data_IF_310962006089
#
_entry.id   IF_310962006089
#
_cell.length_a   1.000
_cell.length_b   1.000
_cell.length_c   1.000
_cell.angle_alpha   90.00
_cell.angle_beta   90.00
_cell.angle_gamma   90.00
#
_symmetry.space_group_name_H-M   'P 1'
#
loop_
_entity.id
_entity.type
_entity.pdbx_description
1 polymer ?
#
# COMPACT_ATOMS: atom_id res chain seq x y z
N UNK A 1 8.77 -24.91 30.35
CA UNK A 1 8.20 -24.23 28.89
C UNK A 1 8.04 -22.37 29.11
N UNK A 2 9.00 -21.73 29.05
CA UNK A 2 9.21 -20.72 28.86
C UNK A 2 8.02 -19.86 27.61
N UNK A 3 7.52 -19.30 28.16
CA UNK A 3 6.28 -18.49 27.71
C UNK A 3 7.05 -17.85 26.68
N UNK A 4 7.48 -18.29 25.17
CA UNK A 4 8.12 -17.48 24.03
C UNK A 4 6.51 -16.43 23.21
N UNK A 5 5.77 -15.67 24.23
CA UNK A 5 5.00 -14.59 23.85
C UNK A 5 5.70 -13.16 23.13
N UNK A 6 6.00 -13.32 22.33
CA UNK A 6 5.85 -12.39 21.02
C UNK A 6 5.85 -10.65 21.63
N UNK A 7 6.12 -10.17 22.16
CA UNK A 7 5.76 -8.80 22.80
C UNK A 7 4.77 -7.95 21.97
N UNK A 8 3.32 -7.64 22.79
CA UNK A 8 2.23 -7.11 22.45
C UNK A 8 2.57 -5.75 21.33
N UNK A 9 3.44 -4.20 21.21
CA UNK A 9 4.16 -3.96 20.32
C UNK A 9 4.33 -4.49 18.51
N UNK A 10 5.19 -5.77 18.58
CA UNK A 10 5.25 -6.28 17.73
C UNK A 10 3.87 -7.03 16.80
N UNK A 11 3.45 -7.59 17.86
CA UNK A 11 1.60 -8.26 17.40
C UNK A 11 0.68 -7.30 17.09
N UNK A 12 0.69 -6.23 17.79
CA UNK A 12 0.10 -4.64 16.97
C UNK A 12 0.33 -4.40 15.85
N UNK A 13 1.75 -4.49 15.59
CA UNK A 13 2.65 -3.49 14.19
C UNK A 13 1.98 -4.57 13.30
N UNK A 14 2.18 -5.94 13.39
CA UNK A 14 1.79 -6.99 12.32
C UNK A 14 0.52 -7.11 12.28
N UNK A 15 -0.14 -6.83 13.12
CA UNK A 15 -1.82 -6.94 12.98
C UNK A 15 -2.25 -5.79 11.93
N UNK A 16 -2.19 -4.31 12.68
CA UNK A 16 -2.25 -3.33 11.80
C UNK A 16 -1.66 -3.17 10.46
N UNK A 17 -0.05 -3.35 10.22
CA UNK A 17 0.54 -3.64 8.75
C UNK A 17 -0.04 -4.96 7.51
N UNK A 18 -0.91 -5.61 8.36
CA UNK A 18 -1.50 -6.98 7.60
C UNK A 18 -2.53 -6.24 7.03
N UNK A 19 -3.46 -6.08 7.86
CA UNK A 19 -4.67 -4.89 7.59
C UNK A 19 -4.93 -3.94 7.15
N UNK A 20 -4.01 -3.05 6.88
CA UNK A 20 -3.95 -1.81 5.93
C UNK A 20 -3.61 -2.32 4.82
N UNK A 21 -2.31 -3.05 4.58
CA UNK A 21 -1.90 -4.19 3.54
C UNK A 21 -2.64 -4.40 2.87
N UNK A 22 -3.69 -5.24 3.50
CA UNK A 22 -4.61 -6.00 2.98
C UNK A 22 -6.12 -5.34 2.04
N UNK A 23 -6.46 -4.44 3.18
CA UNK A 23 -7.56 -3.13 2.71
C UNK A 23 -6.95 -2.16 1.47
N UNK A 24 -5.70 -2.19 1.34
CA UNK A 24 -5.27 -1.23 0.23
C UNK A 24 -4.90 -2.17 -0.97
N UNK A 25 -4.79 -3.91 -0.91
CA UNK A 25 -4.77 -4.53 -1.92
C UNK A 25 -6.47 -4.78 -2.50
N UNK A 26 -7.43 -4.89 -1.37
CA UNK A 26 -8.98 -4.73 -1.84
C UNK A 26 -9.03 -3.76 -2.74
N UNK A 27 -8.82 -2.42 -2.86
CA UNK A 27 -9.10 -1.70 -3.08
C UNK A 27 -8.64 -1.37 -4.34
N UNK A 28 -7.63 -1.68 -4.45
CA UNK A 28 -6.86 -2.31 -6.14
C UNK A 28 -7.57 -2.99 -6.66
N UNK A 29 -7.67 -4.06 -6.23
CA UNK A 29 -8.79 -5.25 -6.75
C UNK A 29 -10.11 -4.80 -7.24
N UNK A 30 -10.59 -3.53 -6.44
CA UNK A 30 -11.76 -3.32 -6.76
C UNK A 30 -12.06 -2.37 -7.38
N UNK A 31 -10.64 -1.05 -7.98
CA UNK A 31 -10.67 -0.37 -8.92
C UNK A 31 -10.86 -1.39 -10.66
N UNK A 32 -9.80 -2.10 -10.45
CA UNK A 32 -9.23 -3.04 -11.23
C UNK A 32 -10.49 -3.41 -12.12
N UNK A 33 -11.24 -4.66 -11.13
CA UNK A 33 -12.16 -5.36 -11.51
C UNK A 33 -13.85 -4.79 -11.72
N UNK A 34 -14.08 -3.73 -10.91
CA UNK A 34 -15.28 -3.15 -10.91
C UNK A 34 -15.28 -1.96 -11.14
N UNK A 35 -14.60 -0.86 -10.98
CA UNK A 35 -15.00 0.67 -11.00
C UNK A 35 -14.40 0.94 -12.56
N UNK A 36 -12.80 0.24 -13.27
CA UNK A 36 -12.33 0.80 -14.56
C UNK A 36 -13.31 -0.02 -15.36
N UNK A 37 -14.50 -1.30 -15.60
CA UNK A 37 -14.69 -1.82 -17.05
C UNK A 37 -16.16 -0.75 -16.98
N UNK A 38 -16.63 -0.24 -15.57
CA UNK A 38 -18.40 0.38 -15.28
C UNK A 38 -17.71 2.17 -16.19
N UNK A 39 -16.48 2.44 -15.58
CA UNK A 39 -16.19 3.53 -16.32
C UNK A 39 -16.06 3.64 -18.02
N UNK A 40 -15.42 2.66 -18.26
CA UNK A 40 -15.35 2.20 -19.78
C UNK A 40 -16.68 2.06 -20.45
N UNK A 41 -17.73 1.93 -19.91
CA UNK A 41 -18.79 1.92 -20.45
C UNK A 41 -19.70 3.46 -20.85
N UNK A 42 -19.38 3.96 -20.26
CA UNK A 42 -19.67 5.33 -20.06
C UNK A 42 -19.13 6.41 -21.37
N UNK A 43 -20.28 6.95 -21.70
CA UNK A 43 -19.59 7.88 -23.22
C UNK A 43 -18.19 8.99 -22.79
N UNK A 44 -17.83 9.34 -23.37
CA UNK A 44 -16.42 9.81 -23.35
C UNK A 44 -16.27 10.66 -22.31
N UNK A 45 -17.18 12.14 -22.36
CA UNK A 45 -17.21 13.10 -21.29
C UNK A 45 -17.48 12.66 -20.26
N UNK A 46 -18.27 11.50 -20.08
CA UNK A 46 -18.51 11.43 -18.50
C UNK A 46 -17.16 10.45 -17.97
N UNK A 47 -16.82 9.23 -18.53
CA UNK A 47 -15.87 8.82 -18.55
C UNK A 47 -14.30 9.31 -17.89
N UNK A 48 -14.05 10.77 -18.59
CA UNK A 48 -13.11 11.45 -18.12
C UNK A 48 -13.03 11.79 -16.81
N UNK A 49 -14.60 12.59 -16.68
CA UNK A 49 -14.93 13.00 -15.08
C UNK A 49 -15.45 11.92 -14.12
N UNK A 50 -15.45 10.78 -14.47
CA UNK A 50 -15.90 9.91 -13.75
C UNK A 50 -14.04 9.01 -13.10
N UNK A 51 -13.20 9.08 -13.79
CA UNK A 51 -11.64 8.27 -13.42
C UNK A 51 -11.33 10.09 -13.17
N UNK A 52 -11.63 11.16 -13.24
CA UNK A 52 -10.47 12.33 -12.74
C UNK A 52 -11.38 12.40 -11.09
N UNK A 53 -12.47 12.04 -10.74
CA UNK A 53 -12.59 11.83 -9.21
C UNK A 53 -12.09 11.26 -8.99
N UNK A 54 -12.33 9.52 -9.64
CA UNK A 54 -12.00 8.23 -8.83
C UNK A 54 -10.35 8.73 -8.51
N UNK A 55 -9.47 9.12 -9.60
CA UNK A 55 -7.96 9.25 -9.45
C UNK A 55 -7.69 10.38 -8.05
N UNK A 56 -8.36 11.17 -8.17
CA UNK A 56 -8.35 12.46 -7.36
C UNK A 56 -8.44 11.76 -5.78
N UNK A 57 -9.32 11.43 -5.56
CA UNK A 57 -10.11 10.37 -4.51
C UNK A 57 -8.55 9.66 -3.91
N UNK A 58 -8.47 8.38 -5.04
CA UNK A 58 -7.22 7.60 -4.66
C UNK A 58 -6.19 7.66 -4.00
N UNK A 59 -5.41 9.27 -4.60
CA UNK A 59 -4.18 10.07 -4.62
C UNK A 59 -4.06 10.43 -3.52
N UNK A 60 -5.70 11.03 -2.68
CA UNK A 60 -5.68 11.35 -1.50
C UNK A 60 -5.44 10.47 -0.27
N UNK A 61 -6.09 9.18 -0.70
CA UNK A 61 -6.39 8.25 0.21
C UNK A 61 -5.21 6.75 0.26
N UNK A 62 -4.98 6.67 -0.97
CA UNK A 62 -4.22 5.14 -1.21
C UNK A 62 -2.82 5.85 -0.89
N UNK A 63 -1.90 6.80 -0.74
CA UNK A 63 -0.75 6.75 -0.47
C UNK A 63 -0.53 7.42 0.83
N UNK A 64 -1.23 7.68 1.87
CA UNK A 64 -1.47 7.70 3.37
C UNK A 64 -1.23 6.18 4.10
N UNK A 65 -1.88 5.26 3.35
CA UNK A 65 -2.17 4.13 3.61
C UNK A 65 -1.09 3.06 3.73
N UNK A 66 -0.69 3.37 2.62
CA UNK A 66 0.33 2.94 1.98
C UNK A 66 2.41 3.48 2.71
N UNK A 67 1.63 4.47 3.16
CA UNK A 67 3.12 5.22 4.29
C UNK A 67 3.09 4.11 5.84
N UNK A 68 1.56 4.28 6.16
CA UNK A 68 1.44 3.71 7.50
C UNK A 68 1.98 2.03 7.37
N UNK A 69 1.27 1.50 6.14
CA UNK A 69 1.42 0.27 6.53
C UNK A 69 3.75 -0.31 5.95
N UNK A 70 3.74 0.46 5.36
CA UNK A 70 5.16 0.70 5.12
C UNK A 70 6.12 1.14 6.77
N UNK A 71 5.52 2.14 7.24
CA UNK A 71 5.93 2.19 8.32
C UNK A 71 6.26 1.27 9.06
N UNK A 72 5.42 0.56 9.51
CA UNK A 72 5.21 -0.85 9.98
C UNK A 72 5.69 -1.79 9.98
N UNK A 73 5.95 -2.02 8.72
CA UNK A 73 6.73 -2.97 8.28
C UNK A 73 8.46 -2.50 8.48
N UNK A 74 8.77 -1.48 8.29
CA UNK A 74 10.29 -1.23 8.49
C UNK A 74 10.17 -1.35 10.05
N UNK A 75 9.16 -0.62 10.90
CA UNK A 75 9.49 -1.50 12.39
C UNK A 75 9.56 -2.27 12.32
N UNK A 76 9.24 -3.42 12.15
CA UNK A 76 9.11 -4.70 12.05
C UNK A 76 10.46 -5.22 11.96
N UNK A 77 11.09 -4.97 10.51
CA UNK A 77 12.28 -5.20 10.13
C UNK A 77 13.53 -4.75 11.15
N UNK A 78 13.48 -3.55 11.34
CA UNK A 78 14.77 -2.96 12.54
C UNK A 78 14.33 -4.00 13.26
N UNK A 79 13.21 -4.08 14.45
CA UNK A 79 13.11 -5.32 15.51
C UNK A 79 14.00 -6.34 15.05
N UNK A 80 13.38 -7.01 14.14
CA UNK A 80 14.12 -8.36 13.67
C UNK A 80 15.40 -8.41 13.23
N UNK A 81 16.08 -7.21 12.86
CA UNK A 81 17.72 -6.61 12.82
C UNK A 81 18.24 -6.28 14.15
N UNK A 82 17.74 -5.64 15.13
CA UNK A 82 17.86 -5.52 16.74
C UNK A 82 18.15 -6.89 17.42
N UNK A 83 17.43 -7.96 17.01
CA UNK A 83 16.90 -9.04 17.30
C UNK A 83 18.30 -10.03 17.22
N UNK A 84 19.24 -9.64 15.98
CA UNK A 84 20.52 -10.73 16.48
C UNK A 84 21.81 -11.11 16.86
N UNK A 85 21.68 -9.45 18.08
CA UNK A 85 22.24 -9.13 19.05
C UNK A 85 21.95 -9.66 20.64
N UNK A 86 20.66 -10.30 20.50
CA UNK A 86 20.32 -10.76 22.17
C UNK A 86 19.47 -11.77 21.98
N UNK A 87 19.67 -12.86 22.90
CA UNK A 87 19.43 -14.48 22.50
C UNK A 87 17.76 -14.70 22.89
N UNK A 88 17.12 -13.67 23.55
CA UNK A 88 16.02 -13.55 23.93
C UNK A 88 15.20 -12.76 22.71
N UNK A 89 15.76 -12.97 21.57
CA UNK A 89 15.04 -12.45 20.21
C UNK A 89 13.52 -13.20 20.31
N UNK A 90 12.04 -12.21 20.27
CA UNK A 90 10.84 -12.47 19.65
C UNK A 90 10.71 -12.54 18.39
N UNK A 91 11.39 -12.07 17.29
CA UNK A 91 11.59 -12.64 15.84
C UNK A 91 12.53 -13.07 14.95
N UNK A 92 12.23 -14.05 14.05
CA UNK A 92 13.44 -14.90 13.63
C UNK A 92 14.50 -13.79 12.60
N UNK A 93 15.52 -13.80 12.29
CA UNK A 93 16.63 -13.28 11.67
C UNK A 93 16.65 -12.69 10.55
N UNK A 94 15.93 -14.38 9.72
CA UNK A 94 15.26 -14.52 8.82
C UNK A 94 14.21 -13.57 8.24
N UNK A 95 13.39 -13.30 9.04
CA UNK A 95 11.71 -12.76 8.59
C UNK A 95 12.74 -10.99 8.21
N UNK A 96 13.55 -10.75 8.74
CA UNK A 96 14.04 -9.14 8.29
C UNK A 96 14.29 -8.94 6.90
N UNK A 97 14.17 -9.74 5.85
CA UNK A 97 14.38 -9.41 4.38
C UNK A 97 13.22 -9.12 4.04
N UNK A 98 11.69 -10.20 4.12
CA UNK A 98 10.50 -10.30 4.45
C UNK A 98 9.96 -9.30 4.50
N UNK A 99 10.86 -8.54 5.93
CA UNK A 99 9.03 -7.33 6.65
C UNK A 99 10.11 -6.07 5.28
N UNK A 100 11.45 -5.70 4.85
CA UNK A 100 11.81 -4.73 4.50
C UNK A 100 11.26 -4.70 2.92
N UNK A 101 11.10 -5.84 2.06
CA UNK A 101 10.40 -6.20 0.81
C UNK A 101 9.17 -5.86 1.19
N UNK A 102 8.45 -6.48 2.33
CA UNK A 102 7.35 -6.14 2.51
C UNK A 102 6.58 -4.10 2.30
N UNK A 103 7.52 -3.69 3.25
CA UNK A 103 7.75 -2.05 3.28
C UNK A 103 8.31 -1.09 2.05
N UNK A 104 8.89 -2.00 1.39
CA UNK A 104 9.56 -1.16 0.01
C UNK A 104 8.25 -1.37 -1.11
N UNK A 105 7.86 -2.94 -0.89
CA UNK A 105 6.52 -3.21 -2.04
C UNK A 105 5.07 -2.16 -1.54
N UNK A 106 5.06 -2.33 -0.71
CA UNK A 106 3.73 -0.89 -0.16
C UNK A 106 4.42 0.54 -0.36
N UNK A 107 5.30 0.80 -0.39
CA UNK A 107 6.09 1.78 -0.74
C UNK A 107 5.87 2.23 -2.25
N UNK A 108 6.32 1.38 -2.87
CA UNK A 108 6.60 1.46 -4.28
C UNK A 108 5.04 1.18 -5.41
N UNK A 109 4.00 1.85 -4.38
CA UNK A 109 3.06 2.49 -5.10
C UNK A 109 2.86 3.92 -5.54
N UNK A 110 3.87 4.77 -4.58
CA UNK A 110 4.05 6.03 -5.02
C UNK A 110 4.77 6.48 -6.43
N UNK A 111 5.83 5.70 -6.47
CA UNK A 111 6.37 5.82 -8.02
C UNK A 111 5.89 4.98 -9.19
N UNK A 112 5.24 4.08 -8.78
CA UNK A 112 4.50 3.55 -9.91
C UNK A 112 3.16 4.75 -10.04
N UNK A 113 2.39 5.10 -9.55
CA UNK A 113 1.86 6.08 -9.62
C UNK A 113 2.10 7.20 -10.72
N UNK A 114 3.43 7.88 -10.29
CA UNK A 114 4.11 8.99 -11.45
C UNK A 114 4.28 8.57 -12.40
N UNK A 115 5.00 7.31 -12.60
CA UNK A 115 5.62 7.18 -13.78
C UNK A 115 4.57 6.21 -14.80
N UNK A 116 3.23 5.80 -14.42
CA UNK A 116 2.55 5.42 -15.21
C UNK A 116 1.23 6.25 -15.20
N UNK A 117 0.56 6.69 -14.22
CA UNK A 117 -0.53 7.46 -14.11
C UNK A 117 -0.30 8.78 -14.87
N UNK A 118 0.28 9.53 -14.35
CA UNK A 118 1.04 10.98 -14.63
C UNK A 118 0.91 11.04 -16.07
N UNK A 119 1.08 11.13 -16.70
CA UNK A 119 1.12 10.78 -18.51
C UNK A 119 -0.30 10.64 -19.33
N UNK A 120 -0.92 9.54 -18.31
CA UNK A 120 -1.89 9.31 -18.93
C UNK A 120 -3.26 10.42 -18.39
N UNK A 121 -2.87 10.87 -17.32
CA UNK A 121 -3.67 11.69 -16.61
C UNK A 121 -3.86 13.40 -17.37
N UNK A 122 -2.18 13.61 -17.56
CA UNK A 122 -2.54 14.99 -18.24
C UNK A 122 -2.80 14.58 -19.37
N UNK A 123 -2.92 13.78 -20.35
CA UNK A 123 -4.11 13.30 -21.58
C UNK A 123 -5.40 13.48 -21.35
N UNK A 124 -6.02 12.99 -20.66
CA UNK A 124 -7.22 12.99 -20.04
C UNK A 124 -7.56 14.33 -19.53
N UNK A 125 -6.95 14.82 -18.54
CA UNK A 125 -6.95 16.09 -17.80
C UNK A 125 -7.37 17.17 -19.19
N UNK A 126 -6.45 16.91 -20.20
CA UNK A 126 -6.06 17.75 -21.66
C UNK A 126 -7.88 17.71 -22.08
N UNK A 127 -8.39 17.17 -22.24
CA UNK A 127 -9.53 16.22 -23.15
C UNK A 127 -10.30 16.91 -22.56
N UNK A 128 -10.58 17.13 -21.08
CA UNK A 128 -11.98 17.52 -20.73
C UNK A 128 -12.16 19.38 -20.65
N UNK A 129 -11.05 20.15 -21.26
CA UNK A 129 -11.26 21.45 -21.82
C UNK A 129 -11.33 21.40 -22.95
N UNK A 130 -11.92 20.49 -24.37
CA UNK A 130 -12.18 21.06 -25.30
C UNK A 130 -13.80 20.69 -25.12
#
# INVERSE_FOLDING_TARGET
MANMQTPLPIRLAQTLGLTTAGLLAGANISFSLIALPRILESPTPLLIQQWKHLFTSGRATLPPMALLSSSLFFYLASQARSSSSKPTSALPEESFWGYVAAGVLALSIVPYTMVFMSPTNERLLVGERE
#
